data_IF_374816614130
#
_entry.id   IF_374816614130
#
_cell.length_a   1.000
_cell.length_b   1.000
_cell.length_c   1.000
_cell.angle_alpha   90.00
_cell.angle_beta   90.00
_cell.angle_gamma   90.00
#
_symmetry.space_group_name_H-M   'P 1'
#
loop_
_entity.id
_entity.type
_entity.pdbx_description
1 polymer ?
#
# COMPACT_ATOMS: atom_id res chain seq x y z
N UNK A 1 -1.68 -22.51 37.84
CA UNK A 1 -0.53 -22.20 37.81
C UNK A 1 -0.90 -21.00 36.58
N UNK A 2 -0.15 -19.83 37.23
CA UNK A 2 -0.25 -19.00 35.98
C UNK A 2 0.70 -19.32 35.23
N UNK A 3 0.70 -19.17 33.47
CA UNK A 3 1.26 -19.93 32.28
C UNK A 3 2.52 -18.58 32.25
N UNK A 4 3.93 -19.05 32.57
CA UNK A 4 4.84 -17.78 32.32
C UNK A 4 5.39 -17.35 31.45
N UNK A 5 5.21 -17.53 30.03
CA UNK A 5 5.52 -17.73 28.75
C UNK A 5 4.68 -17.41 27.78
N UNK A 6 5.32 -16.28 27.52
CA UNK A 6 4.99 -15.57 25.53
C UNK A 6 4.22 -16.70 24.59
N UNK A 7 3.15 -17.16 24.18
CA UNK A 7 2.79 -17.98 23.69
C UNK A 7 3.43 -17.39 21.98
N UNK A 8 3.35 -16.09 21.49
CA UNK A 8 3.07 -15.71 20.28
C UNK A 8 4.02 -14.20 19.85
N UNK A 9 5.02 -14.46 19.36
CA UNK A 9 5.82 -12.66 18.98
C UNK A 9 4.52 -12.65 17.80
N UNK A 10 4.69 -11.25 17.62
CA UNK A 10 4.09 -10.24 16.41
C UNK A 10 4.93 -9.51 16.15
N UNK A 11 5.71 -9.23 15.15
CA UNK A 11 6.65 -8.80 14.36
C UNK A 11 6.16 -7.17 13.27
N UNK A 12 5.93 -6.36 14.00
CA UNK A 12 5.40 -5.09 13.39
C UNK A 12 3.99 -4.89 13.55
N UNK A 13 3.74 -3.53 13.90
CA UNK A 13 2.26 -2.50 14.30
C UNK A 13 1.48 -2.66 13.32
N UNK A 14 2.01 -2.99 12.17
CA UNK A 14 0.49 -2.50 11.09
C UNK A 14 -0.72 -2.69 11.18
N UNK A 15 -1.13 -2.79 9.93
CA UNK A 15 -2.58 -3.24 9.98
C UNK A 15 -2.61 -4.74 10.16
N UNK A 16 -1.87 -5.68 9.82
CA UNK A 16 -1.27 -7.50 9.84
C UNK A 16 -1.55 -7.89 11.36
N UNK A 17 -0.50 -6.89 11.61
CA UNK A 17 0.09 -7.28 12.80
C UNK A 17 -1.37 -6.66 14.34
N UNK A 18 -2.00 -5.69 13.92
CA UNK A 18 -2.44 -5.37 15.25
C UNK A 18 -3.76 -6.53 15.05
N UNK A 19 -4.26 -6.77 13.81
CA UNK A 19 -5.70 -7.35 13.15
C UNK A 19 -4.85 -8.82 13.81
N UNK A 20 -3.54 -9.55 13.45
CA UNK A 20 -3.28 -10.99 13.95
C UNK A 20 -3.08 -10.82 15.87
N UNK A 21 -2.84 -10.13 16.08
CA UNK A 21 -2.41 -9.83 17.78
C UNK A 21 -3.96 -9.50 18.27
N UNK A 22 -5.07 -8.93 17.63
CA UNK A 22 -6.24 -8.66 17.94
C UNK A 22 -6.83 -10.07 18.31
N UNK A 23 -6.78 -10.58 17.31
CA UNK A 23 -7.24 -12.17 17.19
C UNK A 23 -6.78 -13.30 17.95
N UNK A 24 -5.53 -12.96 18.46
CA UNK A 24 -4.60 -14.45 18.86
C UNK A 24 -5.18 -13.80 20.43
N UNK A 25 -5.38 -12.05 21.05
CA UNK A 25 -5.43 -11.93 22.26
C UNK A 25 -6.82 -12.18 22.66
N UNK A 26 -7.87 -12.11 21.85
CA UNK A 26 -9.55 -12.61 21.86
C UNK A 26 -9.85 -13.91 22.11
N UNK A 27 -8.67 -14.71 21.80
CA UNK A 27 -8.17 -16.14 21.46
C UNK A 27 -7.97 -16.82 23.28
N UNK A 28 -7.71 -15.69 23.91
CA UNK A 28 -7.01 -15.94 24.89
C UNK A 28 -5.55 -16.30 25.00
N UNK A 29 -4.58 -15.99 23.90
CA UNK A 29 -2.81 -16.32 23.90
C UNK A 29 -1.99 -15.25 24.68
N UNK A 30 -0.90 -15.57 24.76
CA UNK A 30 -0.56 -13.79 25.42
C UNK A 30 0.84 -13.73 24.24
N UNK A 31 0.26 -12.15 23.75
CA UNK A 31 1.00 -12.43 22.63
C UNK A 31 1.74 -10.57 23.13
N UNK A 32 3.36 -10.67 22.41
CA UNK A 32 3.66 -9.80 22.53
C UNK A 32 4.15 -9.01 20.84
N UNK A 33 3.83 -7.82 20.60
CA UNK A 33 3.44 -7.31 19.27
C UNK A 33 5.38 -6.38 19.37
N UNK A 34 6.38 -6.70 18.87
CA UNK A 34 7.43 -5.59 18.42
C UNK A 34 7.45 -4.66 17.14
N UNK A 35 6.93 -3.47 17.60
CA UNK A 35 7.48 -2.43 16.24
C UNK A 35 8.70 -1.55 16.29
N UNK A 36 8.89 -1.55 15.44
CA UNK A 36 10.12 -0.80 15.54
C UNK A 36 10.20 0.70 15.22
N UNK A 37 9.11 1.36 14.87
CA UNK A 37 8.82 2.86 15.11
C UNK A 37 7.99 2.96 16.62
N UNK A 38 8.16 4.71 16.72
CA UNK A 38 7.56 5.08 18.03
C UNK A 38 6.07 5.11 18.10
N UNK A 39 5.42 4.66 17.00
CA UNK A 39 4.17 4.94 16.31
C UNK A 39 3.58 3.38 15.75
N UNK A 40 2.44 3.15 16.14
CA UNK A 40 1.81 1.95 15.14
C UNK A 40 1.40 2.51 13.78
N UNK A 41 0.24 1.24 13.00
CA UNK A 41 -0.15 1.72 11.42
C UNK A 41 0.72 1.12 10.52
N UNK A 42 2.61 1.16 10.63
CA UNK A 42 3.56 0.90 9.41
C UNK A 42 3.42 1.74 8.58
N UNK A 43 2.77 1.07 7.00
CA UNK A 43 2.81 2.61 6.28
C UNK A 43 1.45 3.24 5.97
N UNK A 44 0.82 2.87 7.26
CA UNK A 44 -0.47 4.19 7.53
C UNK A 44 -0.50 5.28 8.35
N UNK A 45 -0.11 6.00 7.86
CA UNK A 45 -0.15 7.43 8.26
C UNK A 45 -0.81 8.84 8.05
N UNK A 46 -1.37 8.81 8.87
CA UNK A 46 -2.58 9.75 8.54
C UNK A 46 -2.08 11.04 9.74
N UNK A 47 -1.65 12.11 9.00
CA UNK A 47 -1.46 13.30 9.75
C UNK A 47 -2.31 14.51 9.66
N UNK A 48 -3.27 14.63 11.35
CA UNK A 48 -4.21 15.80 12.01
C UNK A 48 -3.87 16.73 11.72
N UNK A 49 -3.49 17.55 11.02
CA UNK A 49 -2.72 19.26 11.13
C UNK A 49 -4.16 19.68 11.34
N UNK A 50 -4.40 20.83 12.13
CA UNK A 50 -5.44 22.26 12.02
C UNK A 50 -5.30 23.18 10.95
N UNK A 51 -4.03 23.15 10.20
CA UNK A 51 -3.71 24.02 8.85
C UNK A 51 -4.60 23.36 7.66
N UNK A 52 -4.54 21.91 7.18
CA UNK A 52 -5.25 21.12 6.59
C UNK A 52 -6.38 20.81 7.06
N UNK A 53 -7.45 21.12 5.62
CA UNK A 53 -9.01 21.24 5.91
C UNK A 53 -9.50 19.83 5.80
N UNK A 54 -8.48 18.54 5.32
CA UNK A 54 -8.83 17.39 6.05
C UNK A 54 -7.73 16.54 6.46
N UNK A 55 -7.84 15.11 6.97
CA UNK A 55 -7.14 14.08 7.46
C UNK A 55 -5.56 14.08 6.07
N UNK A 56 -4.58 14.16 6.53
CA UNK A 56 -3.50 14.38 5.27
C UNK A 56 -2.71 12.66 4.91
N UNK A 57 -3.41 11.97 4.31
CA UNK A 57 -3.00 10.71 4.02
C UNK A 57 -1.30 10.36 3.71
N UNK A 58 -0.40 10.33 4.23
CA UNK A 58 0.76 9.97 4.05
C UNK A 58 1.01 8.75 3.35
N UNK A 59 0.29 7.64 3.24
CA UNK A 59 -0.32 5.98 2.73
C UNK A 59 -1.19 6.09 2.05
N UNK A 60 -2.20 4.78 2.05
CA UNK A 60 -3.23 4.70 1.79
C UNK A 60 -3.87 5.37 1.75
N UNK A 61 -4.52 5.80 0.65
CA UNK A 61 -6.20 7.15 1.01
C UNK A 61 -6.97 6.31 0.61
N UNK A 62 -7.26 4.92 0.00
CA UNK A 62 -8.54 4.96 -0.99
C UNK A 62 -8.72 2.94 -0.67
N UNK A 63 -10.19 2.98 -0.33
CA UNK A 63 -10.64 1.32 -0.51
C UNK A 63 -10.96 1.10 -1.61
N UNK A 64 -10.27 0.40 -2.79
CA UNK A 64 -10.78 -0.04 -3.76
C UNK A 64 -11.69 -1.13 -3.83
N UNK A 65 -12.75 -1.29 -4.36
CA UNK A 65 -13.97 -2.32 -4.82
C UNK A 65 -14.58 -2.67 -3.20
N UNK A 66 -14.38 -4.08 -2.89
CA UNK A 66 -15.30 -4.56 -2.04
C UNK A 66 -14.71 -4.23 -0.86
N UNK A 67 -13.09 -3.83 -0.39
CA UNK A 67 -12.28 -3.70 0.53
C UNK A 67 -12.87 -4.75 1.99
N UNK A 68 -13.30 -5.26 1.52
CA UNK A 68 -14.31 -6.43 3.18
C UNK A 68 -13.38 -6.14 4.35
N UNK A 69 -12.35 -6.57 4.62
CA UNK A 69 -11.85 -6.56 5.77
C UNK A 69 -11.82 -5.17 6.70
N UNK A 70 -11.28 -4.01 5.57
CA UNK A 70 -11.20 -3.04 6.39
C UNK A 70 -12.88 -2.20 6.45
N UNK A 71 -13.67 -2.79 5.56
CA UNK A 71 -15.12 -2.52 5.92
C UNK A 71 -15.94 -2.73 7.06
N UNK A 72 -15.45 -4.05 7.05
CA UNK A 72 -15.96 -4.86 8.19
C UNK A 72 -15.83 -3.86 9.49
N UNK A 73 -14.42 -3.41 9.62
CA UNK A 73 -13.91 -2.20 10.68
C UNK A 73 -14.12 -1.18 10.51
N UNK A 74 -14.70 -0.89 9.68
CA UNK A 74 -15.03 0.56 9.70
C UNK A 74 -16.38 0.88 9.98
N UNK A 75 -17.63 -0.09 10.16
CA UNK A 75 -18.87 -0.70 9.94
C UNK A 75 -18.96 -0.66 11.56
N UNK A 76 -18.18 -1.59 11.92
CA UNK A 76 -17.72 -1.80 13.65
C UNK A 76 -17.00 -0.81 14.53
N UNK A 77 -16.48 -0.01 14.26
CA UNK A 77 -16.05 1.18 14.46
C UNK A 77 -16.81 2.72 14.32
N UNK A 78 -18.03 2.68 13.47
CA UNK A 78 -18.92 3.91 13.27
C UNK A 78 -18.12 4.52 12.20
N UNK A 79 -17.40 4.41 11.38
CA UNK A 79 -16.10 5.32 10.74
C UNK A 79 -17.09 5.60 9.23
N UNK A 80 -16.75 6.41 8.83
CA UNK A 80 -17.87 7.09 7.18
C UNK A 80 -17.34 7.08 6.29
N UNK A 81 -17.49 5.36 5.52
CA UNK A 81 -17.15 5.43 4.19
C UNK A 81 -17.46 5.95 3.11
N UNK A 82 -16.91 7.05 2.61
CA UNK A 82 -17.23 7.96 1.47
C UNK A 82 -17.25 7.68 0.41
N UNK A 83 -17.99 7.15 -0.65
CA UNK A 83 -18.05 6.89 -1.92
C UNK A 83 -17.08 8.00 -2.95
N UNK A 84 -16.19 8.04 -3.56
CA UNK A 84 -15.50 8.53 -3.99
C UNK A 84 -16.31 8.74 -5.78
N UNK A 85 -16.30 10.37 -6.75
CA UNK A 85 -16.68 10.23 -7.68
C UNK A 85 -15.73 9.30 -8.49
N UNK A 86 -15.88 9.12 -9.76
CA UNK A 86 -15.11 8.75 -10.58
C UNK A 86 -14.80 9.09 -11.67
N UNK A 87 -14.76 10.33 -11.95
CA UNK A 87 -14.81 11.42 -13.29
C UNK A 87 -13.43 11.49 -13.51
N UNK A 88 -13.01 10.53 -14.65
CA UNK A 88 -11.07 10.52 -14.95
C UNK A 88 -11.12 11.72 -16.15
N UNK A 89 -10.42 12.31 -16.60
CA UNK A 89 -9.99 13.42 -17.41
C UNK A 89 -8.35 12.68 -17.94
N UNK A 90 -8.05 13.30 -19.41
CA UNK A 90 -6.76 12.95 -19.80
C UNK A 90 -6.76 14.57 -19.70
N UNK A 91 -5.09 15.09 -19.52
CA UNK A 91 -4.96 16.27 -19.69
C UNK A 91 -3.45 16.39 -20.72
N UNK A 92 -4.15 17.02 -21.81
CA UNK A 92 -3.00 17.46 -23.14
C UNK A 92 -2.63 19.05 -22.96
N UNK A 93 -1.77 19.23 -22.50
CA UNK A 93 -0.99 21.11 -23.18
C UNK A 93 -2.61 21.76 -22.57
N UNK A 94 -3.01 21.91 -21.13
CA UNK A 94 -3.49 22.71 -20.68
C UNK A 94 -5.43 22.61 -21.38
N UNK A 95 -5.63 21.27 -21.53
CA UNK A 95 -7.06 21.28 -22.53
C UNK A 95 -7.33 19.38 -21.99
N UNK A 96 -8.41 19.55 -21.03
CA UNK A 96 -9.52 18.67 -20.35
C UNK A 96 -9.71 17.98 -21.51
N UNK A 97 -9.94 16.12 -21.19
CA UNK A 97 -10.58 15.41 -22.64
C UNK A 97 -11.13 14.44 -21.53
N UNK A 98 -12.56 13.55 -22.00
CA UNK A 98 -13.13 12.69 -21.41
C UNK A 98 -12.16 11.34 -21.28
N UNK A 99 -12.14 10.42 -20.85
CA UNK A 99 -10.89 9.15 -20.90
C UNK A 99 -11.40 8.74 -21.87
N UNK A 100 -12.89 8.52 -21.75
CA UNK A 100 -13.93 7.75 -22.63
C UNK A 100 -13.95 5.96 -22.26
N UNK A 101 -13.68 5.54 -23.18
CA UNK A 101 -14.13 3.77 -23.75
C UNK A 101 -12.05 3.17 -22.65
N UNK A 102 -11.56 4.13 -22.21
CA UNK A 102 -9.99 3.48 -22.26
C UNK A 102 -10.62 2.91 -20.89
N UNK A 103 -10.84 2.27 -19.85
CA UNK A 103 -10.81 1.19 -19.33
C UNK A 103 -11.62 0.30 -19.81
N UNK A 104 -12.82 0.28 -20.67
CA UNK A 104 -12.95 -1.01 -21.50
C UNK A 104 -12.17 -1.75 -22.19
N UNK A 105 -11.26 -1.23 -22.81
CA UNK A 105 -10.25 -1.26 -23.70
C UNK A 105 -8.67 -2.21 -22.89
N UNK A 106 -8.89 -1.44 -21.86
CA UNK A 106 -8.14 -1.71 -20.79
C UNK A 106 -8.52 -3.43 -20.00
N UNK A 107 -9.50 -3.53 -19.84
CA UNK A 107 -10.06 -4.83 -19.36
C UNK A 107 -9.60 -5.93 -20.48
N UNK A 108 -10.46 -5.00 -21.65
CA UNK A 108 -10.53 -6.72 -22.96
C UNK A 108 -8.82 -6.97 -23.04
N UNK A 109 -7.83 -5.84 -22.84
CA UNK A 109 -6.62 -6.11 -23.13
C UNK A 109 -6.23 -7.59 -22.20
N UNK A 110 -6.62 -7.15 -20.89
CA UNK A 110 -5.95 -7.89 -19.62
C UNK A 110 -6.79 -8.91 -19.96
N UNK A 111 -7.81 -9.60 -20.40
CA UNK A 111 -8.65 -10.86 -20.24
C UNK A 111 -8.05 -11.86 -21.39
N UNK A 112 -6.91 -11.27 -22.18
CA UNK A 112 -6.36 -12.06 -23.25
C UNK A 112 -4.97 -12.51 -22.91
N UNK A 113 -4.86 -11.96 -21.41
CA UNK A 113 -3.61 -12.48 -20.78
C UNK A 113 -3.87 -14.43 -20.72
N UNK A 114 -2.81 -15.18 -20.75
CA UNK A 114 -2.90 -16.69 -20.42
C UNK A 114 -3.17 -16.42 -18.85
N UNK A 115 -3.82 -17.24 -18.74
CA UNK A 115 -3.97 -18.03 -16.84
C UNK A 115 -3.18 -19.05 -16.78
N UNK A 116 -2.47 -19.37 -17.88
CA UNK A 116 -2.31 -20.92 -18.11
C UNK A 116 -1.04 -21.17 -18.52
N UNK A 117 -0.02 -21.71 -18.30
CA UNK A 117 1.53 -21.66 -19.10
C UNK A 117 2.44 -20.75 -18.37
N UNK A 118 3.77 -20.85 -19.19
CA UNK A 118 4.82 -19.66 -18.81
C UNK A 118 4.38 -18.09 -18.52
N UNK A 119 4.73 -18.20 -17.46
CA UNK A 119 4.18 -16.23 -17.37
C UNK A 119 5.57 -15.77 -17.71
N UNK A 120 5.25 -14.41 -18.31
CA UNK A 120 5.88 -13.17 -19.08
C UNK A 120 5.77 -12.42 -18.12
N UNK A 121 6.43 -11.18 -18.49
CA UNK A 121 6.53 -9.79 -18.55
C UNK A 121 5.34 -8.93 -19.05
N UNK A 122 4.77 -8.11 -18.26
CA UNK A 122 3.29 -7.11 -18.98
C UNK A 122 4.05 -6.44 -20.24
N UNK A 123 5.20 -6.22 -20.45
CA UNK A 123 5.85 -5.32 -21.48
C UNK A 123 6.26 -6.77 -22.65
N UNK A 124 6.42 -7.68 -22.10
CA UNK A 124 6.86 -8.97 -23.38
C UNK A 124 5.49 -8.75 -24.23
N UNK A 125 4.03 -9.09 -23.28
CA UNK A 125 2.75 -9.44 -23.62
C UNK A 125 2.58 -8.58 -24.38
N UNK A 126 2.63 -7.02 -24.04
CA UNK A 126 1.91 -5.61 -25.07
C UNK A 126 3.01 -6.45 -26.13
N UNK A 127 4.43 -6.78 -26.39
CA UNK A 127 5.26 -7.10 -27.59
C UNK A 127 4.97 -7.91 -28.91
N UNK A 128 4.16 -9.04 -27.85
CA UNK A 128 3.87 -10.16 -28.69
C UNK A 128 2.28 -10.20 -29.31
N UNK A 129 1.43 -9.17 -28.33
CA UNK A 129 0.32 -9.33 -29.05
C UNK A 129 0.07 -8.12 -29.81
N UNK A 130 0.87 -7.56 -30.37
CA UNK A 130 0.91 -6.32 -31.77
C UNK A 130 0.12 -5.69 -31.38
N UNK A 131 -0.03 -5.19 -29.87
CA UNK A 131 -1.10 -3.68 -29.26
C UNK A 131 -0.60 -2.76 -29.74
N UNK A 132 -1.81 -1.54 -30.66
CA UNK A 132 -1.62 -0.97 -31.15
C UNK A 132 -1.02 0.84 -30.05
N UNK A 133 0.23 1.35 -30.57
CA UNK A 133 0.78 1.76 -29.67
C UNK A 133 0.10 3.06 -28.92
N UNK A 134 -0.96 3.61 -29.05
CA UNK A 134 -1.68 4.06 -27.67
C UNK A 134 -2.30 3.60 -26.64
N UNK A 135 -3.02 2.23 -27.19
CA UNK A 135 -3.53 1.38 -25.80
C UNK A 135 -2.13 0.95 -25.36
N UNK A 136 -1.22 0.36 -25.96
CA UNK A 136 0.11 -0.04 -24.94
C UNK A 136 0.64 1.01 -23.97
N UNK A 137 0.69 2.34 -25.37
CA UNK A 137 1.38 3.43 -24.09
C UNK A 137 -0.02 3.51 -22.45
N UNK A 138 -1.21 3.62 -23.15
CA UNK A 138 -1.79 3.38 -22.03
C UNK A 138 -1.91 2.77 -20.83
N UNK A 139 -1.75 0.94 -21.57
CA UNK A 139 -1.67 0.01 -20.23
C UNK A 139 -0.50 0.22 -19.95
N UNK A 140 0.87 0.49 -20.04
CA UNK A 140 2.14 1.01 -19.25
C UNK A 140 1.76 1.80 -18.41
N UNK A 141 1.02 2.74 -18.53
CA UNK A 141 0.89 4.51 -17.82
C UNK A 141 -0.09 3.83 -16.64
N UNK A 142 -1.02 2.80 -16.78
CA UNK A 142 -1.89 1.75 -16.03
C UNK A 142 -1.16 1.38 -14.75
N UNK A 143 0.02 0.32 -15.73
CA UNK A 143 0.25 -0.48 -14.80
C UNK A 143 1.72 -0.12 -13.69
N UNK A 144 2.67 1.08 -14.26
CA UNK A 144 3.39 1.60 -13.84
C UNK A 144 2.31 2.76 -12.51
N UNK A 145 1.40 3.13 -13.22
CA UNK A 145 0.51 4.10 -11.77
C UNK A 145 -0.09 3.69 -11.12
N UNK A 146 -0.97 2.72 -11.08
CA UNK A 146 -1.46 1.80 -10.31
C UNK A 146 -1.32 0.90 -8.97
N UNK A 147 -0.88 -0.19 -10.08
CA UNK A 147 0.15 -0.95 -9.34
C UNK A 147 1.77 -0.80 -8.97
N UNK A 148 2.27 0.63 -9.36
CA UNK A 148 3.85 1.15 -9.24
C UNK A 148 4.52 0.20 -9.26
N UNK A 149 4.10 -0.68 -10.45
CA UNK A 149 5.23 -1.46 -11.36
C UNK A 149 5.87 -1.37 -12.38
N UNK A 150 7.08 -1.89 -12.06
CA UNK A 150 7.83 -1.74 -13.69
C UNK A 150 7.65 -2.91 -14.47
N UNK A 151 7.24 -2.52 -15.66
CA UNK A 151 6.01 -3.37 -16.87
C UNK A 151 7.28 -4.80 -17.45
N UNK A 152 8.49 -4.11 -17.60
CA UNK A 152 9.55 -5.44 -17.63
C UNK A 152 9.75 -6.50 -16.89
N UNK A 153 9.31 -6.40 -15.38
CA UNK A 153 9.31 -7.01 -14.60
C UNK A 153 8.53 -7.81 -13.55
N UNK A 154 7.22 -6.80 -13.52
CA UNK A 154 5.37 -7.40 -13.42
C UNK A 154 5.32 -8.83 -14.16
N UNK A 155 4.84 -9.54 -13.19
CA UNK A 155 3.92 -10.80 -14.04
C UNK A 155 2.64 -10.34 -14.67
N UNK A 156 2.73 -10.70 -15.84
CA UNK A 156 1.20 -10.51 -16.81
C UNK A 156 0.03 -11.10 -16.36
N UNK A 157 0.40 -12.68 -15.42
CA UNK A 157 -0.77 -13.10 -15.28
C UNK A 157 -1.16 -12.52 -13.77
N UNK A 158 -0.26 -12.31 -13.24
CA UNK A 158 -0.26 -11.14 -11.82
C UNK A 158 -1.86 -10.07 -12.09
N UNK A 159 -0.94 -9.19 -13.12
CA UNK A 159 -2.10 -8.01 -13.29
C UNK A 159 -3.30 -8.37 -13.93
N UNK A 160 -3.73 -9.73 -14.16
CA UNK A 160 -5.16 -10.38 -15.18
C UNK A 160 -5.74 -10.49 -13.69
N UNK A 161 -4.76 -11.20 -12.99
CA UNK A 161 -5.53 -12.00 -11.42
C UNK A 161 -6.17 -10.71 -10.96
N UNK A 162 -5.63 -9.43 -10.74
CA UNK A 162 -5.66 -8.41 -9.69
C UNK A 162 -6.77 -7.51 -10.58
N UNK A 163 -6.65 -7.84 -11.33
CA UNK A 163 -8.28 -6.69 -12.63
C UNK A 163 -9.40 -7.36 -12.56
N UNK A 164 -10.07 -6.95 -11.10
CA UNK A 164 -11.60 -7.23 -11.01
C UNK A 164 -12.60 -7.22 -12.27
N UNK A 165 -13.51 -8.47 -12.34
CA UNK A 165 -14.17 -8.99 -13.40
C UNK A 165 -15.39 -7.60 -12.79
N UNK A 166 -15.68 -7.01 -12.03
CA UNK A 166 -17.00 -6.32 -11.79
C UNK A 166 -16.59 -4.62 -11.66
N UNK A 167 -17.63 -4.15 -12.25
CA UNK A 167 -18.10 -2.69 -11.36
C UNK A 167 -17.54 -2.46 -10.40
N UNK A 168 -17.76 -3.11 -9.23
CA UNK A 168 -18.17 -2.73 -7.96
C UNK A 168 -16.48 -2.75 -7.44
N UNK A 169 -15.50 -4.12 -8.35
CA UNK A 169 -14.32 -4.12 -8.18
C UNK A 169 -13.52 -2.66 -8.10
N UNK A 170 -14.31 -1.54 -9.23
CA UNK A 170 -13.89 -0.71 -9.64
C UNK A 170 -13.94 0.56 -9.08
N UNK A 171 -14.69 0.30 -8.21
CA UNK A 171 -15.73 1.78 -7.20
C UNK A 171 -14.37 2.31 -5.99
N UNK A 172 -13.97 3.23 -5.77
CA UNK A 172 -13.37 3.73 -4.65
C UNK A 172 -13.62 4.74 -3.38
N UNK A 173 -13.48 4.15 -2.11
CA UNK A 173 -13.97 5.12 -1.14
C UNK A 173 -12.73 5.76 -0.40
N UNK A 174 -13.12 6.55 0.42
CA UNK A 174 -12.02 7.06 1.16
C UNK A 174 -13.06 7.36 2.63
N UNK A 175 -12.20 6.71 4.21
CA UNK A 175 -12.27 7.30 5.28
C UNK A 175 -12.12 8.75 5.92
N UNK A 176 -13.27 9.43 5.95
CA UNK A 176 -14.24 10.80 6.30
C UNK A 176 -12.69 11.24 7.40
N UNK A 177 -12.97 9.76 8.65
CA UNK A 177 -11.62 10.40 9.73
C UNK A 177 -10.65 9.84 9.35
N UNK A 178 -9.93 9.46 8.00
CA UNK A 178 -8.60 8.63 7.41
C UNK A 178 -8.49 7.34 7.97
N UNK A 179 -7.65 7.03 7.65
CA UNK A 179 -7.11 5.36 7.93
C UNK A 179 -6.91 5.12 9.44
N UNK A 180 -5.70 6.13 9.73
CA UNK A 180 -5.21 5.66 11.06
C UNK A 180 -6.58 5.50 11.95
N UNK A 181 -7.31 5.76 11.84
CA UNK A 181 -8.62 5.03 12.58
C UNK A 181 -9.18 3.56 12.72
N UNK A 182 -8.80 3.26 11.61
CA UNK A 182 -8.54 1.97 11.37
C UNK A 182 -7.70 1.58 12.35
N UNK A 183 -6.28 1.69 12.24
CA UNK A 183 -5.32 0.99 13.05
C UNK A 183 -5.89 1.24 14.57
N UNK A 184 -5.82 2.83 15.15
CA UNK A 184 -6.52 2.58 16.12
C UNK A 184 -7.52 1.99 17.16
N UNK A 185 -8.69 1.43 16.20
CA UNK A 185 -10.25 0.67 16.24
C UNK A 185 -9.17 -0.68 16.80
N UNK A 186 -8.22 -1.31 15.46
CA UNK A 186 -7.34 -2.37 16.11
C UNK A 186 -6.83 -2.68 16.77
N UNK A 187 -6.37 -1.70 17.52
CA UNK A 187 -5.20 -1.47 18.65
C UNK A 187 -6.07 -1.87 20.20
N UNK A 188 -6.90 -0.19 20.25
CA UNK A 188 -8.52 -0.49 21.18
C UNK A 188 -8.81 -1.70 21.61
N UNK A 189 -9.28 -2.54 20.63
CA UNK A 189 -9.95 -3.82 20.71
C UNK A 189 -8.18 -5.14 21.31
N UNK A 190 -7.46 -4.87 21.69
CA UNK A 190 -6.61 -5.61 22.49
C UNK A 190 -6.79 -5.70 23.80
N UNK A 191 -6.56 -6.86 23.83
CA UNK A 191 -6.85 -6.98 25.59
C UNK A 191 -5.37 -6.86 26.25
N UNK A 192 -5.59 -5.86 27.14
CA UNK A 192 -4.04 -5.60 28.03
C UNK A 192 -3.45 -6.67 28.71
N UNK A 193 -4.71 -7.51 29.56
CA UNK A 193 -3.83 -8.46 30.32
C UNK A 193 -3.51 -9.78 29.27
N UNK A 194 -3.34 -9.65 28.35
CA UNK A 194 -2.80 -11.11 26.87
C UNK A 194 -2.23 -10.28 25.80
N UNK A 195 -1.88 -8.87 26.07
CA UNK A 195 -1.05 -8.45 24.45
C UNK A 195 -0.62 -7.01 25.40
N UNK A 196 0.77 -7.28 24.35
CA UNK A 196 1.64 -6.03 24.59
C UNK A 196 2.01 -5.55 23.80
N UNK A 197 1.65 -4.24 22.97
CA UNK A 197 2.47 -3.69 22.35
C UNK A 197 4.11 -2.98 22.81
N UNK A 198 4.99 -3.09 22.23
CA UNK A 198 6.34 -2.65 22.36
C UNK A 198 6.87 -2.02 20.90
N UNK A 199 6.81 -0.30 21.27
CA UNK A 199 7.25 0.54 20.55
C UNK A 199 8.82 0.45 20.47
N UNK A 200 9.41 1.32 19.55
CA UNK A 200 10.78 1.78 19.04
C UNK A 200 11.35 0.51 20.01
N UNK A 201 11.15 -0.64 18.88
CA UNK A 201 11.37 -1.97 19.23
C UNK A 201 12.24 -2.73 18.03
N UNK A 202 13.48 -2.80 17.35
CA UNK A 202 13.97 -2.98 16.36
C UNK A 202 14.07 -4.30 16.41
N UNK A 203 13.04 -5.02 15.67
CA UNK A 203 13.94 -6.60 15.39
C UNK A 203 14.96 -6.66 14.60
N UNK A 204 16.16 -7.57 14.70
CA UNK A 204 17.28 -7.80 13.96
C UNK A 204 17.47 -9.22 13.88
N UNK A 205 16.83 -10.22 14.73
CA UNK A 205 16.94 -11.67 14.18
C UNK A 205 15.63 -12.55 14.46
N UNK A 206 15.58 -13.31 14.09
CA UNK A 206 14.91 -14.52 14.19
C UNK A 206 15.64 -15.82 14.29
N UNK A 207 15.57 -16.27 15.36
CA UNK A 207 15.89 -17.94 15.05
C UNK A 207 14.71 -18.60 15.82
N UNK A 208 14.59 -19.46 15.14
CA UNK A 208 13.37 -20.48 15.13
C UNK A 208 14.01 -22.13 14.69
N UNK A 209 13.07 -22.77 15.53
CA UNK A 209 12.64 -24.45 15.24
C UNK A 209 11.38 -24.79 15.76
N UNK A 210 10.65 -26.13 14.64
CA UNK A 210 9.55 -26.19 15.70
C UNK A 210 9.16 -26.35 16.90
N UNK A 211 8.12 -25.32 17.28
CA UNK A 211 7.70 -25.09 18.50
C UNK A 211 8.22 -24.10 19.17
N UNK A 212 9.69 -23.63 18.72
CA UNK A 212 10.01 -22.18 19.48
C UNK A 212 10.74 -21.29 18.40
N UNK A 213 10.85 -19.66 19.05
CA UNK A 213 11.37 -18.73 18.18
C UNK A 213 12.11 -18.33 18.85
N UNK A 214 12.97 -17.51 19.18
CA UNK A 214 13.88 -16.45 19.90
C UNK A 214 14.24 -15.63 18.86
N UNK A 215 13.46 -13.93 19.08
CA UNK A 215 13.13 -13.04 18.60
C UNK A 215 14.34 -12.05 19.06
N UNK A 216 15.71 -11.87 18.38
CA UNK A 216 16.50 -10.38 18.75
C UNK A 216 16.12 -8.74 18.52
N UNK A 217 16.28 -8.21 19.44
CA UNK A 217 15.54 -6.83 18.72
C UNK A 217 16.48 -5.58 20.36
N UNK A 218 16.48 -4.59 19.65
CA UNK A 218 17.40 -3.55 20.40
C UNK A 218 15.95 -2.45 20.37
N UNK A 219 16.53 -1.36 21.39
CA UNK A 219 15.15 -0.32 21.67
C UNK A 219 16.13 0.63 20.54
N UNK A 220 15.10 1.33 19.49
CA UNK A 220 15.51 2.18 18.63
C UNK A 220 16.51 3.04 19.29
N UNK A 221 16.07 3.79 20.36
CA UNK A 221 17.74 4.78 21.34
C UNK A 221 19.07 3.80 21.58
N UNK A 222 18.99 2.37 22.19
CA UNK A 222 19.95 1.92 22.66
C UNK A 222 20.97 0.79 21.64
N UNK A 223 21.89 0.88 21.72
CA UNK A 223 22.89 -0.66 21.33
C UNK A 223 22.98 -1.94 21.85
N UNK A 224 22.11 -2.03 23.12
CA UNK A 224 21.96 -3.56 23.50
C UNK A 224 20.72 -4.62 22.98
N UNK A 225 21.12 -5.39 22.33
CA UNK A 225 20.30 -6.37 22.18
C UNK A 225 19.85 -7.16 22.96
N UNK A 226 18.26 -7.15 22.72
CA UNK A 226 17.21 -7.89 24.19
C UNK A 226 16.78 -9.28 23.40
N UNK A 227 16.39 -10.19 24.17
CA UNK A 227 15.72 -11.13 23.51
C UNK A 227 14.66 -11.89 24.05
N UNK A 228 13.25 -12.12 23.31
CA UNK A 228 12.11 -13.11 23.75
C UNK A 228 12.36 -14.40 23.01
N UNK A 229 11.53 -14.87 23.87
CA UNK A 229 11.23 -16.43 23.44
C UNK A 229 10.03 -16.45 23.20
N UNK A 230 8.96 -17.52 22.40
CA UNK A 230 8.04 -18.06 22.31
C UNK A 230 7.68 -18.97 21.88
N UNK A 231 6.77 -20.17 21.92
CA UNK A 231 6.35 -20.79 21.11
C UNK A 231 6.20 -20.78 19.25
N UNK A 232 5.51 -19.26 18.79
CA UNK A 232 5.60 -19.29 17.47
C UNK A 232 5.55 -17.68 17.16
N UNK A 233 5.79 -17.32 15.98
CA UNK A 233 5.77 -15.63 15.46
C UNK A 233 4.96 -15.79 14.59
N UNK A 234 4.25 -14.66 14.50
CA UNK A 234 3.42 -13.99 13.06
C UNK A 234 4.77 -13.05 12.95
N UNK A 235 5.01 -12.85 11.61
CA UNK A 235 6.24 -11.80 11.06
C UNK A 235 5.31 -11.20 9.78
N UNK A 236 4.93 -9.84 9.94
CA UNK A 236 4.29 -8.90 9.38
C UNK A 236 4.91 -7.93 8.33
N UNK A 237 6.13 -7.96 8.73
CA UNK A 237 7.11 -7.05 8.16
C UNK A 237 6.95 -6.49 6.33
N UNK A 238 7.58 -5.71 6.06
CA UNK A 238 7.29 -5.26 4.54
C UNK A 238 7.98 -5.87 3.75
N UNK A 239 7.90 -6.42 2.64
CA UNK A 239 8.52 -6.91 1.28
C UNK A 239 10.48 -6.36 1.29
N UNK A 240 9.87 -5.23 1.43
CA UNK A 240 11.30 -4.29 1.08
C UNK A 240 12.28 -4.34 2.50
N UNK A 241 11.86 -4.38 3.93
CA UNK A 241 12.85 -4.83 4.84
C UNK A 241 13.33 -6.35 4.77
N UNK A 242 11.92 -7.10 4.35
CA UNK A 242 12.96 -9.03 3.97
C UNK A 242 13.89 -8.67 3.09
N UNK A 243 13.51 -7.86 2.07
CA UNK A 243 14.81 -7.66 0.69
C UNK A 243 15.94 -7.06 1.14
N UNK A 244 15.94 -6.32 2.71
CA UNK A 244 17.30 -5.50 2.97
C UNK A 244 18.43 -6.77 3.44
N UNK A 245 19.86 -6.31 2.58
CA UNK A 245 20.77 -6.67 3.16
C UNK A 245 21.44 -6.66 4.57
N UNK A 246 21.74 -7.32 5.28
CA UNK A 246 22.22 -8.24 6.36
C UNK A 246 22.81 -6.41 7.29
N UNK A 247 23.62 -5.74 5.95
CA UNK A 247 24.23 -4.75 6.80
C UNK A 247 23.42 -3.33 6.85
N UNK A 248 22.40 -3.64 6.41
CA UNK A 248 21.13 -2.26 5.92
C UNK A 248 20.29 -1.81 7.19
N UNK A 249 20.21 -0.65 7.67
CA UNK A 249 18.90 -0.18 9.00
C UNK A 249 17.78 -1.36 8.70
N UNK A 250 17.19 -1.71 9.68
CA UNK A 250 16.04 -2.23 9.54
C UNK A 250 16.50 -3.67 9.16
N UNK A 251 17.18 -4.31 8.60
CA UNK A 251 17.25 -5.51 7.97
C UNK A 251 16.98 -6.54 9.31
N UNK A 252 16.62 -7.92 9.05
CA UNK A 252 16.24 -8.58 10.09
C UNK A 252 16.98 -10.35 9.26
N UNK A 253 17.36 -10.50 10.34
CA UNK A 253 18.20 -11.88 10.41
C UNK A 253 17.47 -13.22 10.22
N UNK A 254 16.71 -14.30 9.81
CA UNK A 254 16.24 -15.72 9.61
C UNK A 254 16.97 -16.49 10.05
N UNK A 255 17.38 -17.68 11.19
CA UNK A 255 18.04 -18.64 10.93
C UNK A 255 17.33 -20.05 11.76
N UNK A 256 17.15 -21.05 10.58
CA UNK A 256 17.24 -20.89 9.94
C UNK A 256 16.56 -19.80 8.82
N UNK A 257 16.79 -19.30 7.72
CA UNK A 257 16.08 -18.64 6.46
C UNK A 257 14.94 -19.64 6.16
N UNK A 258 13.46 -19.28 5.97
CA UNK A 258 12.63 -20.41 5.31
C UNK A 258 12.47 -20.41 3.73
N UNK A 259 12.21 -21.35 3.35
CA UNK A 259 12.29 -21.54 1.64
C UNK A 259 11.55 -20.83 1.30
N UNK A 260 9.92 -20.26 1.73
CA UNK A 260 9.44 -19.91 1.31
C UNK A 260 9.35 -18.50 1.12
N UNK A 261 10.44 -17.88 2.29
CA UNK A 261 10.79 -16.49 2.12
C UNK A 261 12.12 -16.27 1.50
N UNK A 262 13.00 -17.26 1.18
CA UNK A 262 13.94 -17.22 0.02
C UNK A 262 12.72 -16.98 -1.03
N UNK A 263 12.28 -17.64 -1.67
CA UNK A 263 11.28 -17.41 -2.67
C UNK A 263 10.82 -16.34 -3.06
N UNK A 264 9.98 -15.91 -1.92
CA UNK A 264 9.43 -14.79 -1.78
C UNK A 264 10.37 -13.59 -2.14
N UNK A 265 11.65 -13.42 -1.37
CA UNK A 265 12.81 -12.59 -1.67
C UNK A 265 13.33 -12.36 -3.62
N UNK A 266 13.12 -13.65 -3.65
CA UNK A 266 13.55 -13.37 -5.62
C UNK A 266 12.71 -13.10 -5.85
N UNK A 267 11.49 -13.54 -6.14
CA UNK A 267 10.48 -13.50 -7.01
C UNK A 267 9.03 -11.90 -7.01
N UNK A 268 9.32 -11.39 -6.03
CA UNK A 268 8.38 -10.39 -5.35
C UNK A 268 9.14 -9.57 -5.34
N UNK A 269 8.61 -8.27 -6.01
CA UNK A 269 9.21 -7.05 -5.82
C UNK A 269 8.26 -5.69 -4.99
N UNK A 270 9.21 -4.81 -4.43
CA UNK A 270 8.78 -3.60 -3.95
C UNK A 270 8.66 -2.33 -5.04
N UNK A 271 7.72 -2.50 -5.04
CA UNK A 271 6.96 -0.57 -5.73
C UNK A 271 7.69 0.50 -4.72
N UNK A 272 7.79 1.55 -5.43
CA UNK A 272 7.91 2.61 -5.43
C UNK A 272 7.27 3.36 -5.88
N UNK A 273 6.80 4.61 -4.93
CA UNK A 273 5.62 5.49 -4.88
C UNK A 273 6.06 6.89 -4.45
N UNK A 274 5.78 8.06 -4.89
CA UNK A 274 6.00 9.89 -4.59
C UNK A 274 4.71 10.13 -4.78
N UNK A 275 4.17 10.50 -3.51
CA UNK A 275 2.87 10.79 -3.47
C UNK A 275 3.38 12.34 -2.75
N UNK A 276 2.83 13.42 -3.25
CA UNK A 276 2.47 15.00 -2.67
C UNK A 276 1.63 15.47 -2.62
N UNK A 277 0.89 15.52 -1.60
CA UNK A 277 0.09 16.49 -1.51
C UNK A 277 0.29 18.05 -1.22
N UNK A 278 -0.32 18.82 -2.59
CA UNK A 278 -0.41 20.10 -2.47
C UNK A 278 -1.60 21.09 -2.15
N UNK A 279 -1.61 21.80 -1.08
CA UNK A 279 -2.48 22.38 -0.22
C UNK A 279 -2.16 24.34 -1.06
N UNK A 280 -3.19 24.75 -1.54
CA UNK A 280 -3.41 26.03 -2.28
C UNK A 280 -4.46 26.71 -1.18
N UNK A 281 -4.19 28.12 -2.08
CA UNK A 281 -5.15 29.55 -1.38
C UNK A 281 -7.00 29.10 -1.24
N UNK A 282 -7.00 28.73 -2.76
CA UNK A 282 -8.36 28.18 -3.47
C UNK A 282 -8.21 26.91 -4.48
N UNK A 283 -9.36 26.44 -4.38
CA UNK A 283 -9.28 25.41 -5.46
C UNK A 283 -10.06 26.39 -7.05
N UNK A 284 -8.79 26.66 -7.12
CA UNK A 284 -9.23 27.11 -9.36
C UNK A 284 -9.52 26.07 -9.69
N UNK A 285 -9.32 24.93 -9.55
CA UNK A 285 -9.91 23.91 -10.68
C UNK A 285 -11.24 24.11 -10.02
N UNK A 286 -12.19 24.01 -9.49
CA UNK A 286 -13.44 24.14 -9.40
C UNK A 286 -14.22 25.56 -9.88
N UNK A 287 -13.41 26.21 -10.29
CA UNK A 287 -13.97 27.63 -11.15
C UNK A 287 -14.94 27.26 -12.07
N UNK A 288 -15.95 27.21 -12.39
CA UNK A 288 -16.80 26.66 -13.57
C UNK A 288 -16.29 27.52 -14.76
N UNK A 289 -15.44 29.02 -15.15
CA UNK A 289 -15.15 29.31 -16.12
C UNK A 289 -13.42 28.65 -16.26
N UNK A 290 -12.93 28.73 -15.43
CA UNK A 290 -11.84 28.11 -15.52
C UNK A 290 -11.94 26.60 -16.48
N UNK A 291 -12.92 25.62 -15.68
CA UNK A 291 -13.35 24.48 -16.25
C UNK A 291 -13.83 24.71 -17.64
N UNK A 292 -14.53 25.07 -18.27
CA UNK A 292 -15.15 25.77 -19.49
C UNK A 292 -13.81 26.15 -20.39
N UNK A 293 -13.00 27.05 -19.98
CA UNK A 293 -11.97 26.94 -21.09
C UNK A 293 -11.17 25.97 -21.60
N UNK A 294 -11.30 24.84 -20.40
CA UNK A 294 -10.18 23.89 -21.14
C UNK A 294 -11.14 22.58 -21.37
N UNK A 295 -12.30 22.77 -20.82
CA UNK A 295 -12.98 20.89 -21.21
C UNK A 295 -13.74 21.35 -22.32
N UNK A 296 -13.89 22.66 -23.01
CA UNK A 296 -15.14 23.11 -23.37
C UNK A 296 -16.36 22.12 -23.56
N UNK A 297 -17.42 21.58 -24.79
CA UNK A 297 -17.96 20.90 -24.35
C UNK A 297 -18.12 19.49 -24.30
N UNK A 298 -17.26 19.35 -24.10
CA UNK A 298 -16.54 17.49 -24.07
C UNK A 298 -17.00 16.79 -22.86
N UNK A 299 -17.05 17.36 -22.18
CA UNK A 299 -16.84 17.34 -20.34
C UNK A 299 -18.45 17.76 -20.58
N UNK A 300 -19.25 17.30 -19.85
CA UNK A 300 -20.75 17.58 -19.46
C UNK A 300 -20.79 17.93 -18.22
N UNK A 301 -21.45 18.29 -17.66
CA UNK A 301 -22.71 18.84 -16.06
C UNK A 301 -22.19 17.32 -14.81
N UNK A 302 -21.68 17.47 -14.34
CA UNK A 302 -21.33 18.71 -13.03
C UNK A 302 -19.59 19.16 -13.61
N UNK A 303 -19.51 20.35 -14.03
CA UNK A 303 -18.39 20.70 -13.62
C UNK A 303 -17.43 20.66 -13.11
N UNK A 304 -16.48 19.22 -13.03
CA UNK A 304 -15.19 18.91 -12.05
C UNK A 304 -14.72 18.02 -12.01
N UNK A 305 -13.53 17.89 -11.40
CA UNK A 305 -12.60 17.12 -11.65
C UNK A 305 -12.15 16.19 -10.71
N UNK A 306 -12.56 14.76 -10.98
CA UNK A 306 -11.82 14.19 -9.44
C UNK A 306 -10.56 14.11 -10.06
N UNK A 307 -10.44 13.18 -11.30
CA UNK A 307 -8.85 12.50 -11.53
C UNK A 307 -8.55 13.38 -12.77
N UNK A 308 -7.03 13.59 -12.60
CA UNK A 308 -6.63 13.90 -13.75
C UNK A 308 -5.52 13.09 -14.72
N UNK A 309 -5.04 12.87 -15.35
CA UNK A 309 -3.91 11.67 -16.15
C UNK A 309 -3.16 12.77 -16.81
N UNK A 310 -1.84 12.84 -17.29
CA UNK A 310 -1.14 13.12 -17.83
C UNK A 310 0.12 12.39 -18.42
N UNK A 311 -0.20 12.05 -19.95
CA UNK A 311 0.87 10.92 -20.20
C UNK A 311 2.56 11.50 -19.81
N UNK A 312 3.00 12.79 -19.69
CA UNK A 312 3.87 13.21 -20.06
C UNK A 312 4.67 14.06 -19.09
N UNK A 313 3.78 13.96 -17.84
CA UNK A 313 4.01 14.78 -16.52
C UNK A 313 4.62 13.53 -15.92
N UNK A 314 5.80 14.38 -14.96
CA UNK A 314 6.36 14.02 -14.07
C UNK A 314 5.73 13.16 -12.65
N UNK A 315 4.41 13.61 -12.58
CA UNK A 315 3.37 13.28 -12.01
C UNK A 315 2.35 12.70 -13.00
N UNK A 316 2.42 11.92 -13.24
CA UNK A 316 0.91 11.34 -14.40
C UNK A 316 -0.14 11.47 -14.09
N UNK A 317 -0.62 11.54 -13.12
CA UNK A 317 -2.32 11.20 -12.49
C UNK A 317 -2.22 11.77 -10.47
N UNK A 318 -2.90 12.73 -10.95
CA UNK A 318 -3.66 13.52 -10.10
C UNK A 318 -5.06 13.39 -9.65
N UNK A 319 -5.29 13.72 -8.28
CA UNK A 319 -6.45 13.83 -7.79
C UNK A 319 -6.80 14.70 -6.98
N UNK A 320 -8.27 15.24 -7.07
CA UNK A 320 -8.66 16.16 -6.10
C UNK A 320 -9.02 15.83 -4.87
N UNK A 321 -9.59 16.41 -3.81
CA UNK A 321 -10.23 15.73 -2.01
C UNK A 321 -11.88 15.64 -2.53
N UNK A 322 -12.50 15.74 -4.01
CA UNK A 322 -13.65 15.43 -3.82
C UNK A 322 -13.68 13.94 -3.01
N UNK A 323 -15.12 13.79 -2.52
CA UNK A 323 -15.88 14.97 -2.56
C UNK A 323 -16.42 16.15 -1.77
N UNK A 324 -15.24 16.14 -0.84
CA UNK A 324 -14.99 17.65 -0.35
C UNK A 324 -14.13 18.67 -1.04
N UNK A 325 -15.12 19.52 -1.73
CA UNK A 325 -14.55 20.86 -2.02
C UNK A 325 -13.48 21.58 -1.55
N UNK A 326 -12.40 21.41 -1.15
CA UNK A 326 -11.17 21.91 -0.63
C UNK A 326 -10.37 21.83 -1.68
N UNK A 327 -9.44 22.83 -1.03
CA UNK A 327 -8.15 22.99 -1.72
C UNK A 327 -7.02 22.63 -2.34
N UNK A 328 -7.42 20.81 -2.13
CA UNK A 328 -6.25 20.16 -1.83
C UNK A 328 -5.84 19.22 -3.02
N UNK A 329 -4.99 19.09 -4.20
CA UNK A 329 -4.07 18.05 -5.02
C UNK A 329 -3.40 17.39 -4.56
N UNK A 330 -3.55 15.86 -4.96
CA UNK A 330 -2.19 15.10 -4.97
C UNK A 330 -1.73 14.40 -5.99
N UNK A 331 -0.65 15.21 -5.98
CA UNK A 331 0.44 14.46 -6.99
C UNK A 331 0.64 13.02 -6.74
N UNK A 332 0.85 12.10 -7.63
CA UNK A 332 0.73 10.46 -7.94
C UNK A 332 1.57 10.34 -8.82
N UNK A 333 3.06 9.75 -8.69
CA UNK A 333 4.16 8.82 -9.68
C UNK A 333 4.38 6.80 -8.73
N UNK A 334 4.09 6.39 -9.67
CA UNK A 334 4.55 4.76 -9.71
C UNK A 334 5.85 4.67 -10.19
N UNK A 335 6.02 3.62 -9.50
CA UNK A 335 7.10 2.80 -10.31
C UNK A 335 8.40 3.54 -10.91
N UNK A 336 8.92 3.07 -12.13
CA UNK A 336 9.83 4.05 -12.85
C UNK A 336 10.00 5.25 -12.67
N UNK A 337 8.66 6.32 -12.75
CA UNK A 337 8.62 7.70 -12.38
C UNK A 337 9.31 7.80 -11.04
N UNK A 338 8.28 6.92 -10.16
CA UNK A 338 8.89 7.12 -8.37
C UNK A 338 10.56 7.51 -8.11
N UNK A 339 10.86 6.18 -9.14
CA UNK A 339 12.41 5.86 -9.35
C UNK A 339 13.42 6.77 -9.77
N UNK A 340 13.00 8.04 -10.80
CA UNK A 340 13.17 8.94 -11.47
C UNK A 340 13.68 10.21 -10.02
N UNK A 341 12.84 10.10 -9.44
CA UNK A 341 12.99 11.10 -8.31
C UNK A 341 13.75 10.68 -7.13
N UNK A 342 14.70 9.71 -6.77
CA UNK A 342 15.19 8.97 -6.10
C UNK A 342 16.01 9.77 -5.42
N UNK A 343 17.22 10.61 -5.86
CA UNK A 343 17.88 11.79 -5.69
C UNK A 343 16.95 13.43 -4.89
N UNK A 344 15.94 13.44 -5.70
CA UNK A 344 15.34 14.47 -5.18
C UNK A 344 15.19 14.83 -3.84
N UNK A 345 14.74 16.27 -3.51
CA UNK A 345 14.97 16.70 -1.99
C UNK A 345 13.29 16.81 -2.07
N UNK A 346 12.50 16.68 -1.17
CA UNK A 346 11.06 17.37 -0.89
C UNK A 346 10.82 19.13 -2.14
N UNK A 347 11.73 19.85 -2.05
CA UNK A 347 11.66 21.19 -2.22
C UNK A 347 11.68 21.01 -4.18
N UNK A 348 12.63 19.78 -4.61
CA UNK A 348 12.77 19.27 -5.69
C UNK A 348 11.08 18.69 -6.39
N UNK A 349 10.74 17.89 -5.92
CA UNK A 349 9.39 17.16 -5.60
C UNK A 349 8.56 18.40 -6.28
N UNK A 350 8.30 19.62 -5.18
CA UNK A 350 7.37 20.22 -5.07
C UNK A 350 7.61 21.05 -6.41
N UNK A 351 8.91 21.28 -6.88
CA UNK A 351 9.25 22.12 -8.25
C UNK A 351 8.60 21.13 -9.38
N UNK A 352 8.99 20.32 -9.47
CA UNK A 352 8.79 19.06 -10.30
C UNK A 352 7.02 18.90 -10.53
N UNK A 353 6.22 18.94 -9.20
CA UNK A 353 4.65 18.73 -9.33
C UNK A 353 3.97 20.15 -9.71
N UNK A 354 4.53 21.36 -9.53
CA UNK A 354 4.29 22.39 -9.85
C UNK A 354 4.33 22.62 -11.28
N UNK A 355 5.54 22.13 -11.60
CA UNK A 355 6.17 22.38 -13.24
C UNK A 355 4.61 21.05 -13.84
N UNK A 356 4.55 20.01 -13.87
CA UNK A 356 3.58 19.08 -13.95
C UNK A 356 2.24 19.38 -13.99
N UNK A 357 1.56 20.26 -12.66
CA UNK A 357 0.73 20.51 -12.76
C UNK A 357 -0.34 22.10 -13.87
N UNK A 358 1.23 22.68 -13.87
CA UNK A 358 0.67 23.79 -14.50
C UNK A 358 0.28 23.50 -16.08
N UNK A 359 1.51 22.37 -16.50
CA UNK A 359 1.75 22.20 -17.84
C UNK A 359 0.37 21.32 -17.83
N UNK A 360 -0.41 20.48 -17.26
CA UNK A 360 -1.56 19.61 -17.28
C UNK A 360 -2.59 20.49 -17.22
N UNK A 361 -2.66 21.15 -16.24
CA UNK A 361 -3.79 22.51 -16.42
C UNK A 361 -3.67 23.56 -17.56
N UNK A 362 -2.82 24.18 -17.79
CA UNK A 362 -2.26 24.99 -18.77
C UNK A 362 -2.72 26.16 -17.46
N UNK A 363 -1.85 25.84 -16.64
CA UNK A 363 -1.93 27.38 -15.63
C UNK A 363 -0.36 27.69 -15.59
N UNK A 364 -0.25 29.15 -15.30
CA UNK A 364 0.98 29.69 -15.46
C UNK A 364 1.86 29.04 -14.26
N UNK A 365 3.17 28.49 -14.17
CA UNK A 365 3.73 28.42 -12.94
C UNK A 365 3.66 29.33 -11.80
N UNK A 366 4.16 30.51 -11.92
CA UNK A 366 4.24 31.68 -10.98
C UNK A 366 2.99 31.76 -10.37
N UNK A 367 1.56 31.71 -10.98
CA UNK A 367 0.17 31.58 -10.45
C UNK A 367 0.38 30.74 -9.74
N UNK A 368 0.85 29.68 -9.75
CA UNK A 368 0.65 28.23 -9.13
C UNK A 368 1.31 28.08 -7.30
N UNK A 369 2.47 29.12 -7.61
CA UNK A 369 3.52 29.40 -6.36
C UNK A 369 2.95 30.35 -5.72
N UNK A 370 2.51 31.40 -6.13
CA UNK A 370 1.35 32.78 -5.44
C UNK A 370 0.25 31.64 -4.78
N UNK A 371 0.14 30.66 -5.33
CA UNK A 371 -1.13 30.24 -4.75
C UNK A 371 -1.56 29.03 -3.46
N UNK A 372 -0.05 28.46 -3.70
CA UNK A 372 1.06 27.43 -3.00
C UNK A 372 0.70 27.46 -1.61
N UNK A 373 0.36 27.28 -0.50
CA UNK A 373 0.03 27.55 1.17
C UNK A 373 1.16 26.76 1.76
N UNK A 374 0.95 24.99 1.39
CA UNK A 374 1.91 24.26 1.95
C UNK A 374 1.76 23.11 1.10
N UNK A 375 2.59 22.21 1.91
CA UNK A 375 2.62 21.13 1.17
C UNK A 375 3.03 19.44 2.02
N UNK A 376 2.61 18.30 1.96
CA UNK A 376 3.37 17.03 2.88
C UNK A 376 3.64 16.03 1.69
N UNK A 377 4.91 15.27 1.97
CA UNK A 377 5.39 13.97 1.58
C UNK A 377 5.87 13.37 2.05
N UNK A 378 5.90 11.89 2.13
CA UNK A 378 7.35 11.06 2.83
C UNK A 378 7.53 10.09 1.80
N UNK A 379 8.41 10.19 2.14
CA UNK A 379 9.58 8.98 1.38
C UNK A 379 9.41 7.45 1.66
N UNK A 380 8.50 6.69 1.62
CA UNK A 380 8.75 5.74 1.79
C UNK A 380 9.75 4.35 1.65
N UNK A 381 10.26 4.98 0.55
CA UNK A 381 11.46 4.31 -0.26
C UNK A 381 12.75 4.15 1.41
N UNK A 382 12.90 5.53 1.54
CA UNK A 382 14.06 5.79 2.46
C UNK A 382 13.62 5.35 3.79
N UNK A 383 12.95 4.94 4.08
CA UNK A 383 11.90 4.85 5.62
C UNK A 383 12.63 3.37 5.57
N UNK A 384 13.99 2.80 6.45
CA UNK A 384 14.46 1.78 6.58
C UNK A 384 13.41 0.78 7.45
N UNK A 385 12.38 1.07 7.55
CA UNK A 385 11.07 -0.17 8.37
C UNK A 385 9.99 -0.16 6.98
N UNK A 386 10.29 0.30 6.01
CA UNK A 386 9.15 0.15 4.83
C UNK A 386 10.06 -0.51 3.72
N UNK A 387 10.67 0.60 3.04
CA UNK A 387 12.02 -0.02 2.11
C UNK A 387 10.92 0.36 0.77
N UNK A 388 10.01 1.33 0.98
CA UNK A 388 9.24 0.75 -0.60
C UNK A 388 7.52 1.37 0.30
N UNK A 389 6.56 1.46 -0.90
CA UNK A 389 5.41 1.49 -0.91
C UNK A 389 4.45 0.61 -0.51
N UNK A 390 4.21 -0.37 -1.81
CA UNK A 390 3.95 -1.79 -1.73
C UNK A 390 4.47 -3.10 -2.65
N UNK A 391 3.88 -4.09 -2.62
CA UNK A 391 4.23 -5.24 -3.35
C UNK A 391 3.54 -5.49 -4.70
N UNK A 392 4.56 -5.68 -5.53
CA UNK A 392 3.98 -6.70 -7.05
C UNK A 392 4.58 -8.22 -7.42
N UNK A 393 4.07 -8.90 -8.16
CA UNK A 393 4.47 -9.85 -8.28
C UNK A 393 5.59 -9.88 -9.62
N UNK A 394 6.98 -10.30 -9.39
CA UNK A 394 7.22 -10.46 -10.40
C UNK A 394 7.44 -11.66 -11.49
N UNK A 395 7.79 -11.99 -12.32
CA UNK A 395 7.81 -12.91 -13.49
C UNK A 395 7.69 -14.39 -12.53
N UNK A 396 6.86 -15.25 -12.95
CA UNK A 396 6.90 -16.37 -12.37
C UNK A 396 7.27 -16.71 -10.27
N UNK A 397 6.76 -15.44 -9.85
CA UNK A 397 5.96 -15.26 -8.79
C UNK A 397 5.07 -15.30 -7.97
N UNK A 398 4.17 -16.04 -8.87
CA UNK A 398 2.70 -16.17 -7.90
C UNK A 398 3.18 -17.56 -6.78
N UNK A 399 3.45 -18.67 -7.24
CA UNK A 399 3.61 -19.72 -6.20
C UNK A 399 4.97 -19.28 -4.90
N UNK A 400 5.69 -18.09 -5.22
CA UNK A 400 5.98 -17.79 -4.10
C UNK A 400 5.24 -17.24 -3.35
N UNK A 401 4.24 -16.33 -4.13
CA UNK A 401 3.27 -15.43 -3.30
C UNK A 401 1.98 -16.92 -2.13
N UNK A 402 1.97 -17.62 -3.21
CA UNK A 402 1.48 -18.24 -2.29
C UNK A 402 1.71 -19.30 -1.21
N UNK A 403 3.53 -19.31 -1.36
CA UNK A 403 4.08 -20.29 -0.54
C UNK A 403 4.41 -19.40 0.91
N UNK A 404 4.60 -17.83 0.82
CA UNK A 404 3.96 -17.58 1.86
C UNK A 404 2.77 -17.30 2.87
N UNK A 405 1.53 -17.57 2.42
CA UNK A 405 0.35 -17.65 2.94
C UNK A 405 0.50 -18.99 3.86
N UNK A 406 1.34 -20.09 3.82
CA UNK A 406 1.58 -21.56 4.21
C UNK A 406 2.58 -21.52 5.74
N UNK A 407 1.70 -21.80 6.60
CA UNK A 407 2.94 -21.83 8.19
C UNK A 407 4.29 -22.68 7.86
N UNK A 408 5.55 -21.76 8.40
CA UNK A 408 6.69 -22.97 8.71
C UNK A 408 6.86 -23.71 9.77
N UNK A 409 6.31 -25.19 9.78
CA UNK A 409 6.43 -26.20 10.90
C UNK A 409 5.53 -25.57 11.71
N UNK A 410 4.67 -24.78 11.00
CA UNK A 410 3.29 -24.56 12.54
C UNK A 410 3.88 -23.40 13.50
N UNK A 411 5.16 -22.89 13.20
CA UNK A 411 5.88 -22.38 13.81
C UNK A 411 5.99 -20.70 13.44
N UNK A 412 6.45 -20.54 12.61
CA UNK A 412 6.40 -19.02 11.88
C UNK A 412 5.19 -18.85 10.83
N UNK A 413 4.77 -17.65 11.52
CA UNK A 413 3.36 -17.62 9.96
C UNK A 413 4.09 -15.86 9.10
N UNK A 414 3.70 -15.93 8.36
CA UNK A 414 3.86 -14.75 7.31
C UNK A 414 2.16 -13.73 7.13
N UNK A 415 2.01 -12.25 7.47
CA UNK A 415 1.30 -11.76 7.16
C UNK A 415 1.47 -10.21 6.55
N UNK A 416 0.56 -9.66 6.15
CA UNK A 416 0.90 -8.40 5.70
C UNK A 416 0.58 -8.55 3.75
N UNK A 417 0.46 -7.21 3.26
CA UNK A 417 0.09 -7.10 2.32
C UNK A 417 0.47 -8.11 0.80
N UNK A 418 2.13 -8.37 0.79
CA UNK A 418 2.32 -9.05 0.23
C UNK A 418 2.21 -10.72 0.28
N UNK A 419 1.28 -11.16 1.32
CA UNK A 419 0.82 -12.55 1.68
C UNK A 419 -0.88 -12.66 1.24
N UNK A 420 -1.39 -11.36 0.34
CA UNK A 420 -2.89 -11.82 0.36
C UNK A 420 -3.09 -11.72 -1.17
N UNK A 421 -3.13 -12.84 -1.82
CA UNK A 421 -3.08 -12.87 -3.12
C UNK A 421 -4.13 -11.77 -3.72
N UNK A 422 -5.51 -12.09 -3.37
CA UNK A 422 -6.65 -11.42 -4.31
C UNK A 422 -6.34 -10.21 -3.23
N UNK A 423 -6.16 -9.54 -2.83
CA UNK A 423 -6.06 -7.80 -2.57
C UNK A 423 -4.59 -7.76 -2.28
N UNK A 424 -3.81 -7.71 -2.75
CA UNK A 424 -1.96 -7.80 -2.55
C UNK A 424 -1.93 -6.49 -2.36
N UNK A 425 -1.22 -5.97 -1.90
CA UNK A 425 -0.74 -4.17 -1.89
C UNK A 425 -1.85 -3.50 -1.17
N UNK A 426 -3.15 -3.79 -0.09
CA UNK A 426 -4.11 -3.09 -0.06
C UNK A 426 -4.22 -3.31 1.51
N UNK A 427 -4.76 -2.45 2.38
CA UNK A 427 -4.93 -2.32 3.40
C UNK A 427 -5.83 -3.67 4.04
N UNK A 428 -6.95 -4.12 3.06
CA UNK A 428 -8.03 -5.06 3.32
C UNK A 428 -7.16 -5.94 3.36
N UNK A 429 -6.12 -6.25 2.22
CA UNK A 429 -5.59 -7.96 2.40
C UNK A 429 -4.72 -7.73 3.75
N UNK A 430 -3.97 -6.97 3.72
CA UNK A 430 -3.13 -6.76 5.29
C UNK A 430 -3.82 -7.13 6.11
N UNK A 431 -5.46 -6.87 6.55
CA UNK A 431 -5.96 -7.19 7.72
C UNK A 431 -6.19 -8.49 7.64
N UNK A 432 -7.00 -9.12 6.27
CA UNK A 432 -7.29 -10.48 6.46
C UNK A 432 -6.40 -11.12 6.05
N UNK A 433 -4.99 -11.18 6.16
CA UNK A 433 -3.93 -11.88 5.76
C UNK A 433 -3.47 -12.12 7.57
N UNK A 434 -3.47 -10.48 8.65
CA UNK A 434 -3.31 -10.84 9.68
C UNK A 434 -4.41 -11.84 10.19
N UNK A 435 -5.57 -12.40 10.31
CA UNK A 435 -6.56 -12.60 10.39
C UNK A 435 -6.22 -14.53 10.19
N UNK A 436 -5.94 -14.06 8.92
CA UNK A 436 -5.35 -15.81 8.44
C UNK A 436 -4.44 -16.66 9.36
N UNK A 437 -3.14 -15.43 9.59
CA UNK A 437 -2.18 -15.99 10.43
C UNK A 437 -2.58 -16.43 12.00
N UNK A 438 -3.37 -15.63 12.50
CA UNK A 438 -4.27 -15.83 13.83
C UNK A 438 -4.54 -17.41 13.38
N UNK A 439 -5.78 -17.16 12.79
CA UNK A 439 -6.20 -18.73 12.71
C UNK A 439 -5.43 -20.33 12.60
N UNK A 440 -4.23 -19.76 11.70
CA UNK A 440 -3.22 -20.41 11.95
C UNK A 440 -2.43 -20.68 12.89
N UNK A 441 -1.64 -20.07 13.67
CA UNK A 441 -1.84 -20.44 14.79
C UNK A 441 -2.53 -20.73 16.01
N UNK A 442 -3.89 -20.68 16.16
CA UNK A 442 -4.66 -21.41 16.59
C UNK A 442 -4.70 -22.99 16.48
N UNK A 443 -4.73 -22.77 14.59
CA UNK A 443 -5.58 -24.57 14.40
C UNK A 443 -3.95 -25.01 14.89
N UNK A 444 -2.48 -24.83 14.74
CA UNK A 444 -1.65 -25.36 15.16
C UNK A 444 -1.35 -25.71 16.54
N UNK A 445 -1.77 -24.92 17.46
CA UNK A 445 -1.88 -24.90 19.14
C UNK A 445 -2.67 -26.31 19.40
N UNK A 446 -3.89 -25.89 18.60
CA UNK A 446 -5.30 -27.42 19.19
C UNK A 446 -4.27 -28.56 18.75
N UNK A 447 -3.50 -28.75 17.56
CA UNK A 447 -2.73 -30.09 16.78
C UNK A 447 -1.76 -30.45 18.23
N UNK A 448 -1.06 -29.59 18.62
CA UNK A 448 0.34 -29.85 19.93
C UNK A 448 -0.54 -29.98 21.07
N UNK A 449 -1.83 -29.77 20.97
CA UNK A 449 -2.48 -29.94 22.47
C UNK A 449 -3.21 -31.56 22.42
N UNK A 450 -3.10 -32.22 21.07
CA UNK A 450 -3.98 -33.17 21.28
C UNK A 450 -2.86 -34.42 20.50
N UNK A 451 -1.36 -34.07 20.63
CA UNK A 451 -0.69 -35.35 20.20
C UNK A 451 0.41 -35.14 21.68
#
# INVERSE_FOLDING_TARGET
>A
MPRTGIDTIVIGAGAAGLAAARALSDAGCDVVVLEARPRIGGRILTVHDQEWPLPVEMGPEFLHGEARATREIADAAGLAVVELPDEHVWAEDGRLRPMGEVWTRFSKLLERIPTKGPDISFARFLAQRRVPAPTREMARLFVEGYFAAHVDRVSAQSIASAAGETDESQRQFRLAEGYFAVVEWLRAGLRPERCRVRLACVVESVRWRRGEVEVGYRSAAGTQTRTLRARTAVVTLPLGVLKAAPSEAGAVRFDPAPAALRAAVQKLEVSHVCKLMLRFREAFWDDPEFFRRRAGRALGEPNRIDFIHDRRGDFPTWWTANPWRVPVVTAWAGGPRADAFSELRETGLVDRALSSLGRALGVPRLRLEDLLESWRVHDWRRDPYSRGAYSYVGVGGLPAQHALTRPCEGTLFFAGETTEPDEMGTVAGAIASGQRAARQVLSSRARTASA
#
